data_IF_940696939940
#
_entry.id   IF_940696939940
#
_cell.length_a   1.000
_cell.length_b   1.000
_cell.length_c   1.000
_cell.angle_alpha   90.00
_cell.angle_beta   90.00
_cell.angle_gamma   90.00
#
_symmetry.space_group_name_H-M   'P 1'
#
loop_
_entity.id
_entity.type
_entity.pdbx_description
1 polymer ?
#
# COMPACT_ATOMS: atom_id res chain seq x y z
N UNK A 1 9.35 21.75 8.63
CA UNK A 1 7.92 20.89 8.53
C UNK A 1 6.91 21.38 7.25
N UNK A 2 5.88 21.04 6.51
CA UNK A 2 5.00 21.12 5.92
C UNK A 2 3.41 21.23 6.91
N UNK A 3 2.91 22.34 6.75
CA UNK A 3 2.16 22.91 7.86
C UNK A 3 0.36 21.80 7.57
N UNK A 4 0.05 21.18 8.69
CA UNK A 4 -0.71 20.36 8.22
C UNK A 4 -2.28 20.42 9.52
N UNK A 5 -3.20 19.69 9.09
CA UNK A 5 -4.24 19.75 10.23
C UNK A 5 -4.30 18.75 11.56
N UNK A 6 -3.52 17.81 11.42
CA UNK A 6 -2.73 16.84 12.69
C UNK A 6 -3.49 16.72 13.53
N UNK A 7 -3.41 18.36 14.14
CA UNK A 7 -3.87 17.72 15.47
C UNK A 7 -5.47 18.24 15.75
N UNK A 8 -5.87 18.17 14.38
CA UNK A 8 -7.64 18.10 14.27
C UNK A 8 -8.16 16.71 13.96
N UNK A 9 -7.50 16.01 13.21
CA UNK A 9 -7.85 14.56 13.40
C UNK A 9 -8.25 13.84 14.73
N UNK A 10 -9.53 13.26 13.52
CA UNK A 10 -9.80 12.24 14.90
C UNK A 10 -8.90 10.53 15.10
N UNK A 11 -8.80 10.21 15.73
CA UNK A 11 -8.27 8.66 16.40
C UNK A 11 -9.61 7.77 17.00
N UNK A 12 -9.33 6.80 15.64
CA UNK A 12 -10.57 5.76 16.25
C UNK A 12 -10.04 4.36 15.93
N UNK A 13 -10.88 3.78 16.82
CA UNK A 13 -10.54 1.85 16.74
C UNK A 13 -11.47 1.43 15.56
N UNK A 14 -10.77 0.34 14.67
CA UNK A 14 -10.82 -0.13 13.94
C UNK A 14 -10.35 -1.45 14.31
N UNK A 15 -11.79 -2.74 14.61
CA UNK A 15 -11.27 -3.92 14.63
C UNK A 15 -11.48 -4.75 13.76
N UNK A 16 -10.49 -5.87 13.49
CA UNK A 16 -10.64 -6.80 12.55
C UNK A 16 -9.87 -8.24 12.87
N UNK A 17 -9.73 -8.57 11.71
CA UNK A 17 -9.41 -10.27 12.24
C UNK A 17 -8.24 -10.48 11.12
N UNK A 18 -6.98 -11.19 10.98
CA UNK A 18 -6.13 -11.84 10.32
C UNK A 18 -6.59 -13.01 9.58
N UNK A 19 -6.65 -12.73 8.16
CA UNK A 19 -7.01 -13.32 7.37
C UNK A 19 -6.64 -14.57 6.65
N UNK A 20 -7.73 -15.72 6.33
CA UNK A 20 -7.42 -16.53 5.38
C UNK A 20 -6.43 -16.11 4.48
N UNK A 21 -5.33 -17.02 3.67
CA UNK A 21 -4.57 -16.86 2.50
C UNK A 21 -5.36 -17.07 1.50
N UNK A 22 -6.14 -16.58 0.62
CA UNK A 22 -7.58 -17.03 -0.66
C UNK A 22 -6.54 -16.89 -1.82
N UNK A 23 -7.30 -17.80 -2.78
CA UNK A 23 -7.37 -18.05 -3.76
C UNK A 23 -8.00 -17.90 -4.81
N UNK A 24 -7.87 -16.48 -5.61
CA UNK A 24 -9.70 -16.18 -6.45
C UNK A 24 -10.04 -17.10 -7.47
N UNK A 25 -8.86 -18.14 -8.14
CA UNK A 25 -8.97 -19.10 -8.85
C UNK A 25 -8.35 -19.93 -8.93
N UNK A 26 -8.92 -21.08 -9.34
CA UNK A 26 -7.53 -22.23 -9.42
C UNK A 26 -7.14 -22.08 -10.55
N UNK A 27 -7.42 -21.28 -12.10
CA UNK A 27 -6.32 -21.22 -12.61
C UNK A 27 -6.81 -19.93 -13.42
N UNK A 28 -5.59 -19.29 -13.88
CA UNK A 28 -5.97 -18.18 -14.54
C UNK A 28 -4.93 -18.15 -15.60
N UNK A 29 -5.56 -17.10 -16.98
CA UNK A 29 -4.55 -16.88 -18.00
C UNK A 29 -3.59 -16.15 -18.11
N UNK A 30 -2.19 -16.50 -17.98
CA UNK A 30 -0.80 -15.54 -18.27
C UNK A 30 -1.26 -14.44 -19.28
N UNK A 31 -0.60 -13.12 -19.57
CA UNK A 31 -0.45 -12.63 -20.40
C UNK A 31 -0.06 -13.21 -21.99
N UNK A 32 1.14 -14.32 -21.80
CA UNK A 32 1.95 -14.71 -23.03
C UNK A 32 0.88 -16.08 -23.13
N UNK A 33 -0.41 -16.49 -22.54
CA UNK A 33 -1.84 -17.55 -22.88
C UNK A 33 -0.59 -18.82 -22.58
N UNK A 34 -0.10 -18.54 -21.51
CA UNK A 34 -0.20 -19.85 -20.22
C UNK A 34 -0.82 -20.11 -19.26
N UNK A 35 -1.42 -21.05 -18.49
CA UNK A 35 -2.05 -21.52 -17.70
C UNK A 35 -1.02 -21.50 -16.42
N UNK A 36 -1.59 -20.49 -15.34
CA UNK A 36 -0.92 -20.61 -14.18
C UNK A 36 -1.62 -21.03 -13.44
N UNK A 37 -1.42 -21.85 -12.00
CA UNK A 37 -2.05 -22.02 -10.66
C UNK A 37 -2.37 -20.11 -10.18
N UNK A 38 -3.23 -19.35 -9.83
CA UNK A 38 -3.14 -18.44 -9.13
C UNK A 38 -2.43 -18.95 -7.52
N UNK A 39 -1.79 -17.89 -7.04
CA UNK A 39 -1.10 -17.79 -5.78
C UNK A 39 -2.68 -17.05 -5.15
N UNK A 40 -2.51 -17.52 -3.32
CA UNK A 40 -3.52 -16.84 -2.79
C UNK A 40 -2.56 -15.67 -2.29
N UNK A 41 -3.79 -14.67 -1.91
CA UNK A 41 -3.27 -13.81 -1.28
C UNK A 41 -3.91 -13.33 0.32
N UNK A 42 -3.35 -12.30 1.22
CA UNK A 42 -3.81 -12.44 2.41
C UNK A 42 -2.95 -13.48 3.28
N UNK A 43 -3.60 -13.53 4.35
CA UNK A 43 -2.94 -14.48 5.80
C UNK A 43 -1.68 -13.86 6.25
N UNK A 44 -1.18 -14.79 6.35
CA UNK A 44 0.49 -14.48 7.42
C UNK A 44 1.62 -15.21 6.07
N UNK A 45 2.42 -14.37 6.02
CA UNK A 45 3.64 -14.64 5.08
C UNK A 45 4.83 -14.61 6.22
N UNK A 46 5.21 -15.41 6.33
CA UNK A 46 6.50 -15.31 7.49
C UNK A 46 7.80 -15.02 7.15
N UNK A 47 8.41 -14.91 5.82
CA UNK A 47 9.71 -14.93 4.79
C UNK A 47 9.85 -13.83 4.24
N UNK A 48 8.47 -12.86 3.83
CA UNK A 48 8.62 -11.70 2.93
C UNK A 48 8.36 -10.51 4.27
N UNK A 49 9.13 -9.73 3.83
CA UNK A 49 9.23 -8.32 4.74
C UNK A 49 8.94 -7.04 4.10
N UNK A 50 8.97 -5.74 4.31
CA UNK A 50 9.07 -4.59 3.92
C UNK A 50 10.83 -4.13 3.96
N UNK A 51 11.04 -4.18 3.14
CA UNK A 51 12.50 -4.22 2.86
C UNK A 51 13.16 -5.11 1.96
N UNK A 52 12.49 -6.06 1.67
CA UNK A 52 12.87 -7.22 1.01
C UNK A 52 12.50 -7.02 -0.87
N UNK A 53 13.00 -7.65 -1.68
CA UNK A 53 13.09 -7.75 -2.98
C UNK A 53 11.65 -8.07 -3.79
N UNK A 54 10.75 -7.18 -4.66
CA UNK A 54 9.62 -7.73 -5.14
C UNK A 54 10.43 -9.00 -5.89
N UNK A 55 10.77 -9.26 -6.46
CA UNK A 55 11.27 -10.27 -7.39
C UNK A 55 12.17 -11.40 -6.62
N UNK A 56 12.22 -12.67 -7.25
CA UNK A 56 12.59 -13.80 -6.75
C UNK A 56 11.94 -14.67 -5.63
N UNK A 57 10.78 -14.62 -5.54
CA UNK A 57 9.38 -15.32 -4.99
C UNK A 57 9.02 -16.66 -5.70
N UNK A 58 9.21 -17.91 -5.63
CA UNK A 58 8.70 -18.88 -6.42
C UNK A 58 7.28 -18.67 -6.10
N UNK A 59 6.32 -19.56 -7.25
CA UNK A 59 5.14 -19.06 -7.44
C UNK A 59 4.27 -18.14 -6.81
N UNK A 60 4.81 -17.04 -6.59
CA UNK A 60 4.13 -15.69 -6.55
C UNK A 60 3.71 -15.05 -7.41
N UNK A 61 2.45 -14.85 -7.19
CA UNK A 61 1.26 -13.59 -8.32
C UNK A 61 1.00 -12.60 -7.21
N UNK A 62 1.96 -11.33 -7.70
CA UNK A 62 1.64 -10.57 -6.24
C UNK A 62 1.32 -10.80 -4.67
N UNK A 63 2.71 -11.57 -4.34
CA UNK A 63 3.42 -11.65 -3.18
C UNK A 63 2.97 -10.40 -1.99
N UNK A 64 2.68 -10.70 -1.06
CA UNK A 64 2.87 -9.71 0.09
C UNK A 64 3.54 -9.99 1.12
N UNK A 65 4.19 -8.93 1.55
CA UNK A 65 4.89 -8.68 2.84
C UNK A 65 3.66 -8.99 4.25
N UNK A 66 4.22 -9.50 4.89
CA UNK A 66 3.90 -9.81 6.15
C UNK A 66 2.48 -10.37 6.38
N UNK A 67 1.21 -9.76 7.50
CA UNK A 67 0.67 -9.89 7.48
C UNK A 67 -0.60 -9.32 7.01
N UNK A 68 -1.63 -10.30 6.58
CA UNK A 68 -3.37 -9.57 6.20
C UNK A 68 -4.36 -9.71 7.14
N UNK A 69 -5.17 -8.26 7.35
CA UNK A 69 -6.18 -8.67 8.00
C UNK A 69 -7.34 -8.16 7.36
N UNK A 70 -8.56 -8.11 7.83
CA UNK A 70 -9.88 -7.79 7.43
C UNK A 70 -10.57 -7.04 8.39
N UNK A 71 -11.60 -6.24 8.15
CA UNK A 71 -12.69 -5.85 9.08
C UNK A 71 -13.79 -7.30 9.22
N UNK A 72 -14.35 -7.17 10.78
CA UNK A 72 -15.76 -8.43 11.14
C UNK A 72 -17.01 -7.76 11.23
N UNK A 73 -17.48 -8.45 11.43
CA UNK A 73 -18.90 -8.12 11.34
C UNK A 73 -19.30 -8.04 9.75
N UNK A 74 -20.18 -6.58 9.65
CA UNK A 74 -20.92 -6.18 8.42
C UNK A 74 -19.90 -5.57 7.41
N UNK A 75 -20.32 -5.82 6.21
CA UNK A 75 -19.87 -4.75 5.18
C UNK A 75 -19.35 -3.99 4.93
N UNK A 76 -20.53 -2.72 6.03
CA UNK A 76 -19.96 -1.57 5.82
C UNK A 76 -18.52 -1.53 7.12
N UNK A 77 -18.80 -2.50 7.97
CA UNK A 77 -17.31 -2.58 9.18
C UNK A 77 -16.14 -3.26 8.32
N UNK A 78 -16.59 -4.29 7.75
CA UNK A 78 -14.72 -3.95 6.90
C UNK A 78 -14.44 -3.43 5.74
N UNK A 79 -15.70 -2.39 4.99
CA UNK A 79 -15.49 -0.95 4.37
C UNK A 79 -14.76 0.46 5.41
N UNK A 80 -15.23 0.13 6.63
CA UNK A 80 -14.76 1.08 7.30
C UNK A 80 -13.18 0.94 8.17
N UNK A 81 -12.58 -0.77 7.82
CA UNK A 81 -11.97 -1.16 8.39
C UNK A 81 -10.50 -0.73 7.30
N UNK A 82 -11.25 -1.22 5.97
CA UNK A 82 -10.27 -0.46 4.97
C UNK A 82 -10.01 0.58 4.44
N UNK A 83 -11.07 1.46 4.99
CA UNK A 83 -10.79 2.78 3.91
C UNK A 83 -10.66 4.18 5.36
N UNK A 84 -10.61 3.48 6.16
CA UNK A 84 -10.29 4.57 7.60
C UNK A 84 -8.71 4.41 7.85
N UNK A 85 -8.13 2.76 7.77
CA UNK A 85 -7.13 2.23 8.22
C UNK A 85 -6.15 3.54 7.46
N UNK A 86 -4.82 4.27 7.77
CA UNK A 86 -3.60 4.45 6.76
C UNK A 86 -2.40 3.81 7.38
N UNK A 87 -1.49 4.09 6.05
CA UNK A 87 0.10 3.55 6.32
C UNK A 87 0.35 3.93 7.51
N UNK A 88 1.01 3.81 8.45
CA UNK A 88 1.98 4.03 9.30
C UNK A 88 0.81 4.27 11.22
N UNK A 89 0.00 3.71 10.75
CA UNK A 89 -1.46 3.58 12.05
C UNK A 89 -0.74 2.43 12.79
N UNK A 90 -0.74 2.13 13.76
CA UNK A 90 -0.81 1.38 15.10
C UNK A 90 -0.97 0.39 15.14
N UNK A 91 -1.21 -1.03 14.92
CA UNK A 91 -1.87 -2.01 14.95
C UNK A 91 -1.55 -3.03 15.91
N UNK A 92 -2.61 -3.27 17.10
CA UNK A 92 -2.53 -4.20 18.45
C UNK A 92 -2.73 -5.64 18.23
N UNK A 93 -2.57 -6.44 18.63
CA UNK A 93 -3.08 -7.72 18.66
C UNK A 93 -3.91 -8.00 19.61
N UNK A 94 -4.95 -8.54 19.75
CA UNK A 94 -6.02 -8.32 21.07
C UNK A 94 -6.47 -9.65 21.56
N UNK A 95 -6.34 -10.93 20.74
CA UNK A 95 -6.20 -12.49 21.14
C UNK A 95 -5.36 -13.09 21.09
N UNK A 96 -5.11 -14.47 21.18
CA UNK A 96 -4.01 -15.34 20.88
C UNK A 96 -2.66 -15.14 21.51
N UNK A 97 -1.51 -15.95 21.21
CA UNK A 97 -0.15 -16.11 21.91
C UNK A 97 0.53 -14.47 21.68
N UNK A 98 0.24 -13.57 20.78
CA UNK A 98 0.56 -12.54 20.49
C UNK A 98 -0.06 -11.22 21.08
N UNK A 99 -0.98 -11.97 22.07
CA UNK A 99 -1.82 -10.41 22.39
C UNK A 99 -1.11 -9.83 23.72
N UNK A 100 -1.55 -8.46 22.65
CA UNK A 100 -1.08 -7.35 23.37
C UNK A 100 0.37 -6.58 22.57
N UNK A 101 0.96 -7.27 21.44
CA UNK A 101 1.77 -7.24 20.89
C UNK A 101 1.41 -5.95 19.68
N UNK A 102 2.55 -5.04 19.31
CA UNK A 102 1.91 -4.20 18.37
C UNK A 102 2.82 -4.31 17.02
N UNK A 103 1.93 -3.96 15.86
CA UNK A 103 2.85 -3.82 15.15
C UNK A 103 2.07 -2.27 13.99
N UNK A 104 2.65 -2.03 12.58
CA UNK A 104 2.16 -1.37 11.85
C UNK A 104 1.12 -1.33 10.39
N UNK A 105 0.27 -0.41 10.23
CA UNK A 105 -0.08 -0.93 8.67
C UNK A 105 1.13 -0.13 7.71
N UNK A 106 1.24 -0.97 6.55
CA UNK A 106 2.09 -0.55 5.74
C UNK A 106 1.29 -0.82 4.50
N UNK A 107 0.35 -1.11 4.10
CA UNK A 107 0.00 -0.83 3.30
C UNK A 107 -1.51 -1.18 2.86
N UNK A 108 -2.73 -1.37 2.08
CA UNK A 108 -3.64 -1.93 2.00
C UNK A 108 -3.82 -2.46 0.06
N UNK A 109 -4.17 -3.42 0.29
CA UNK A 109 -4.40 -4.28 -1.55
C UNK A 109 -5.77 -4.12 -1.56
N UNK A 110 -6.32 -3.59 -2.37
CA UNK A 110 -7.57 -2.94 -3.48
C UNK A 110 -8.31 -4.44 -4.28
N UNK A 111 -9.55 -4.25 -4.29
CA UNK A 111 -10.94 -4.75 -4.38
C UNK A 111 -10.57 -5.16 -6.03
N UNK A 112 -10.47 -6.67 -6.29
CA UNK A 112 -10.67 -7.27 -7.52
C UNK A 112 -12.03 -8.11 -7.05
N UNK A 113 -13.11 -8.29 -7.98
CA UNK A 113 -14.29 -9.26 -7.73
C UNK A 113 -13.97 -10.34 -7.36
N UNK A 114 -14.28 -11.34 -6.58
CA UNK A 114 -13.57 -12.23 -5.73
C UNK A 114 -12.16 -12.66 -5.30
N UNK A 115 -11.42 -10.93 -4.94
CA UNK A 115 -10.46 -11.51 -4.21
C UNK A 115 -9.94 -10.69 -3.13
N UNK A 116 -11.12 -10.76 -2.18
CA UNK A 116 -11.11 -9.85 -1.60
C UNK A 116 -10.14 -8.43 -1.26
N UNK A 117 -10.75 -7.73 0.03
CA UNK A 117 -9.74 -6.40 0.07
C UNK A 117 -8.98 -6.65 1.33
N UNK A 118 -8.23 -6.03 1.81
CA UNK A 118 -7.67 -6.18 3.24
C UNK A 118 -6.50 -5.07 3.59
N UNK A 119 -6.03 -5.03 4.64
CA UNK A 119 -4.95 -4.08 5.12
C UNK A 119 -3.54 -5.01 5.25
N UNK A 120 -2.34 -4.85 5.05
CA UNK A 120 -1.36 -5.03 4.95
C UNK A 120 -0.54 -4.84 5.95
N UNK A 121 0.00 -5.70 7.05
CA UNK A 121 0.63 -4.88 8.52
C UNK A 121 2.33 -5.72 8.88
N UNK A 122 3.28 -4.67 9.11
CA UNK A 122 3.74 -5.35 9.54
C UNK A 122 4.20 -5.78 10.97
N UNK A 123 4.80 -7.09 11.82
CA UNK A 123 5.03 -7.00 13.03
C UNK A 123 6.66 -7.56 12.91
N UNK A 124 7.14 -7.65 14.18
CA UNK A 124 8.24 -8.17 14.16
C UNK A 124 8.62 -9.89 14.14
N UNK A 125 9.35 -10.63 13.60
CA UNK A 125 9.06 -11.83 13.36
C UNK A 125 8.59 -13.15 14.84
N UNK A 126 9.13 -12.76 15.95
CA UNK A 126 8.44 -12.83 17.07
C UNK A 126 7.21 -13.39 17.34
N UNK A 127 6.67 -11.83 16.98
CA UNK A 127 5.33 -12.22 16.91
C UNK A 127 4.69 -12.22 15.97
N UNK A 128 5.24 -12.34 14.55
CA UNK A 128 4.99 -13.15 13.24
C UNK A 128 4.61 -14.81 13.53
N UNK A 129 5.62 -15.11 14.34
CA UNK A 129 5.38 -16.86 14.53
C UNK A 129 4.35 -17.05 15.74
N UNK A 130 4.30 -15.74 16.74
CA UNK A 130 2.85 -16.20 17.46
C UNK A 130 1.58 -15.85 16.89
N UNK A 131 1.61 -15.98 15.37
CA UNK A 131 0.25 -15.19 14.82
C UNK A 131 -0.55 -16.66 14.56
N UNK A 132 -1.65 -16.28 14.17
CA UNK A 132 -2.80 -17.66 14.16
C UNK A 132 -3.36 -16.89 12.89
N UNK A 133 -4.42 -17.32 12.00
CA UNK A 133 -5.21 -17.21 11.11
C UNK A 133 -6.61 -17.20 12.41
N UNK A 134 -7.67 -15.78 11.89
CA UNK A 134 -8.32 -15.01 12.55
C UNK A 134 -8.57 -14.62 14.21
N UNK A 135 -6.74 -14.47 14.28
CA UNK A 135 -6.58 -13.94 15.98
C UNK A 135 -7.36 -12.11 15.30
N UNK A 136 -8.02 -11.52 16.44
CA UNK A 136 -7.90 -10.29 16.18
C UNK A 136 -7.42 -9.53 16.39
N UNK A 137 -7.39 -8.11 15.88
CA UNK A 137 -6.28 -7.07 15.84
C UNK A 137 -7.40 -5.57 15.65
N UNK A 138 -6.58 -4.90 16.48
CA UNK A 138 -7.36 -3.56 16.54
C UNK A 138 -6.18 -2.04 16.13
N UNK A 139 -6.59 -1.46 15.02
CA UNK A 139 -5.88 -0.32 14.29
C UNK A 139 -6.25 1.07 15.54
N UNK A 140 -5.53 1.61 15.66
CA UNK A 140 -5.45 2.87 16.46
C UNK A 140 -5.45 3.63 14.77
N UNK A 141 -6.29 4.32 14.23
CA UNK A 141 -6.71 4.63 12.99
C UNK A 141 -7.00 6.11 13.20
N UNK A 142 -6.09 6.82 12.37
CA UNK A 142 -5.94 8.08 12.33
C UNK A 142 -4.54 8.82 10.80
N UNK A 143 -5.79 9.52 10.36
CA UNK A 143 -5.21 10.24 8.89
C UNK A 143 -6.74 10.30 7.90
N UNK A 144 -7.60 9.97 8.05
CA UNK A 144 -8.52 10.42 7.91
C UNK A 144 -9.43 11.98 7.66
N UNK A 145 -9.02 12.82 6.18
CA UNK A 145 -9.48 13.85 6.35
C UNK A 145 -7.85 14.30 6.55
N UNK A 146 -6.89 14.19 6.66
CA UNK A 146 -5.54 14.74 6.68
C UNK A 146 -5.52 15.21 5.65
N UNK A 147 -4.62 16.57 5.63
CA UNK A 147 -4.28 17.83 4.58
C UNK A 147 -3.02 18.06 4.92
N UNK A 148 -2.37 18.94 4.03
CA UNK A 148 -1.78 19.93 4.04
C UNK A 148 -2.62 21.50 3.66
N UNK A 149 -2.19 22.36 4.84
CA UNK A 149 -3.17 23.47 4.98
C UNK A 149 -2.67 24.18 3.71
N UNK A 150 -1.34 24.53 3.30
CA UNK A 150 -1.36 25.15 2.46
C UNK A 150 -1.05 25.07 0.54
N UNK A 151 -1.39 23.23 0.46
CA UNK A 151 -1.51 22.75 -0.66
C UNK A 151 -2.71 22.18 -0.79
N UNK A 152 -3.92 23.30 -1.46
CA UNK A 152 -5.59 22.35 -0.93
C UNK A 152 -5.67 21.46 -2.30
N UNK A 153 -4.63 21.88 -3.56
CA UNK A 153 -4.59 20.64 -4.80
C UNK A 153 -4.49 19.17 -4.35
N UNK A 154 -3.30 19.08 -3.30
CA UNK A 154 -3.02 18.00 -2.86
C UNK A 154 -3.63 17.11 -2.04
N UNK A 155 -4.23 16.12 -2.77
CA UNK A 155 -4.85 15.03 -1.84
C UNK A 155 -4.02 13.73 -1.04
N UNK A 156 -4.35 14.14 0.03
CA UNK A 156 -3.64 13.31 0.98
C UNK A 156 -4.68 11.90 1.41
N UNK A 157 -4.19 10.70 0.70
CA UNK A 157 -5.23 9.32 0.52
C UNK A 157 -4.73 8.61 1.70
N UNK A 158 -4.03 7.31 2.32
CA UNK A 158 -4.03 6.79 3.14
C UNK A 158 -2.63 6.97 4.06
N UNK A 159 -2.29 8.16 4.30
CA UNK A 159 -1.19 8.13 4.73
C UNK A 159 -1.39 8.75 6.52
N UNK A 160 -1.02 8.29 7.67
CA UNK A 160 -1.15 8.68 9.00
C UNK A 160 -0.60 10.03 9.13
N UNK A 161 -0.55 11.00 10.06
CA UNK A 161 0.51 12.29 10.85
C UNK A 161 1.94 11.38 10.65
N UNK A 162 2.50 10.60 11.21
CA UNK A 162 3.18 10.43 11.95
C UNK A 162 4.40 9.57 10.25
N UNK A 163 3.68 8.98 9.30
CA UNK A 163 4.22 8.67 8.35
C UNK A 163 4.39 9.98 7.14
N UNK A 164 3.43 11.09 7.09
CA UNK A 164 3.98 12.57 6.70
C UNK A 164 5.09 12.94 7.46
N UNK A 165 5.09 13.30 8.89
CA UNK A 165 6.19 13.91 9.48
C UNK A 165 7.78 13.43 8.82
N UNK A 166 7.74 11.86 9.22
CA UNK A 166 8.82 11.01 8.91
C UNK A 166 9.28 10.85 7.64
N UNK A 167 8.36 11.62 6.42
CA UNK A 167 8.94 11.34 5.06
C UNK A 167 10.10 12.25 4.72
N UNK A 168 9.84 13.46 5.09
CA UNK A 168 11.42 14.58 4.70
C UNK A 168 10.32 15.41 3.87
N UNK A 169 9.24 16.05 3.49
CA UNK A 169 9.24 16.27 2.79
C UNK A 169 9.03 17.89 2.94
N UNK A 170 9.60 18.55 2.20
CA UNK A 170 10.11 19.71 1.87
C UNK A 170 9.30 20.85 1.32
N UNK A 171 9.02 21.84 1.48
CA UNK A 171 8.42 23.08 0.83
C UNK A 171 9.57 23.98 0.17
N UNK A 172 9.25 24.09 -0.94
CA UNK A 172 10.93 25.19 -1.76
C UNK A 172 10.02 25.85 -2.89
N UNK A 173 10.06 27.08 -3.61
CA UNK A 173 9.59 27.38 -4.66
C UNK A 173 7.47 26.86 -4.92
N UNK A 174 7.13 27.05 -3.78
CA UNK A 174 5.79 27.19 -3.77
C UNK A 174 4.90 25.80 -4.39
N UNK A 175 5.88 24.62 -4.09
CA UNK A 175 5.56 23.44 -4.32
C UNK A 175 6.28 22.16 -3.09
N UNK A 176 5.92 21.07 -3.24
CA UNK A 176 5.83 19.90 -2.52
C UNK A 176 7.21 19.10 -3.01
N UNK A 177 8.24 19.08 -1.94
CA UNK A 177 9.35 18.30 -2.96
C UNK A 177 9.29 17.07 -1.95
N UNK A 178 8.95 16.10 -2.59
CA UNK A 178 8.45 14.52 -2.20
C UNK A 178 9.42 13.62 -2.61
N UNK A 179 10.15 13.46 -1.09
CA UNK A 179 11.51 12.20 -1.75
C UNK A 179 10.66 10.28 -2.06
N UNK A 180 11.00 10.12 -3.09
CA UNK A 180 10.38 8.81 -3.72
C UNK A 180 12.03 7.97 -4.26
N UNK A 181 11.39 6.65 -3.91
CA UNK A 181 12.71 5.81 -4.56
C UNK A 181 12.62 5.81 -5.99
N UNK A 182 11.68 6.06 -6.34
CA UNK A 182 11.65 5.80 -8.01
C UNK A 182 10.49 6.50 -8.77
N UNK A 183 10.58 7.33 -10.18
CA UNK A 183 9.61 7.77 -10.28
C UNK A 183 9.26 7.17 -11.88
N UNK A 184 8.02 6.72 -11.77
CA UNK A 184 7.17 5.92 -12.85
C UNK A 184 6.69 6.47 -13.89
N UNK A 185 7.53 6.45 -15.01
CA UNK A 185 6.23 7.01 -16.13
C UNK A 185 5.07 5.95 -16.70
N UNK A 186 3.95 6.63 -17.00
CA UNK A 186 2.59 6.06 -17.38
C UNK A 186 2.93 5.21 -18.46
N UNK A 187 3.45 4.82 -18.71
CA UNK A 187 3.91 3.60 -20.08
C UNK A 187 4.25 2.49 -19.22
N UNK A 188 4.54 2.50 -17.91
CA UNK A 188 4.55 1.59 -17.12
C UNK A 188 3.46 1.11 -16.31
N UNK A 189 2.33 2.27 -16.14
CA UNK A 189 1.46 1.93 -15.16
C UNK A 189 0.27 0.95 -15.71
N UNK A 190 -0.32 0.34 -14.86
CA UNK A 190 -1.31 -0.40 -15.30
C UNK A 190 -2.42 -0.23 -14.36
N UNK A 191 -3.61 -0.59 -14.68
CA UNK A 191 -4.81 -0.09 -14.08
C UNK A 191 -4.50 -0.87 -12.50
N UNK A 192 -3.73 -1.59 -12.11
CA UNK A 192 -3.97 -2.33 -10.68
C UNK A 192 -5.82 -2.88 -10.02
N UNK A 193 -5.66 -2.88 -8.81
CA UNK A 193 -7.14 -3.32 -8.08
C UNK A 193 -7.91 -2.40 -8.00
N UNK A 194 -9.02 -2.56 -7.24
CA UNK A 194 -10.01 -1.76 -6.46
C UNK A 194 -10.66 -0.67 -7.68
N UNK A 195 -11.94 0.40 -7.07
CA UNK A 195 -11.91 1.33 -7.96
C UNK A 195 -12.27 2.62 -6.62
N UNK A 196 -13.26 3.11 -6.54
CA UNK A 196 -13.80 4.15 -6.08
C UNK A 196 -13.85 3.35 -4.44
N UNK A 197 -13.73 4.59 -3.12
CA UNK A 197 -12.76 5.39 -3.07
C UNK A 197 -11.13 5.44 -3.42
N UNK A 198 -10.57 6.32 -3.38
CA UNK A 198 -9.02 6.03 -3.92
C UNK A 198 -8.34 5.56 -2.57
N UNK A 199 -8.93 5.15 -1.12
CA UNK A 199 -8.18 4.51 -0.10
C UNK A 199 -8.06 2.98 0.40
N UNK A 200 -9.36 2.61 -1.12
CA UNK A 200 -9.90 1.12 -1.06
C UNK A 200 -8.93 0.72 -2.60
N UNK A 201 -8.43 1.43 -3.19
CA UNK A 201 -7.81 1.01 -4.57
C UNK A 201 -5.79 0.52 -4.42
N UNK A 202 -5.39 0.63 -5.25
CA UNK A 202 -3.85 0.57 -5.80
C UNK A 202 -4.25 0.54 -7.26
N UNK A 203 -2.68 1.41 -7.67
CA UNK A 203 -2.06 1.30 -8.90
C UNK A 203 -1.55 0.02 -9.17
N UNK A 204 -1.33 -0.65 -9.92
CA UNK A 204 -0.31 -1.59 -10.33
C UNK A 204 1.19 -1.05 -11.60
N UNK A 205 2.49 -1.29 -11.50
CA UNK A 205 3.20 -1.43 -12.52
C UNK A 205 3.22 -2.52 -12.45
N UNK A 206 2.96 -2.58 -14.51
CA UNK A 206 3.08 -3.19 -15.27
C UNK A 206 4.31 -4.35 -15.23
N UNK A 207 4.20 -5.73 -14.92
CA UNK A 207 5.37 -6.48 -15.80
C UNK A 207 5.34 -7.71 -16.50
N UNK A 208 4.33 -6.98 -17.40
CA UNK A 208 4.19 -8.48 -18.56
C UNK A 208 5.23 -7.88 -19.88
N UNK A 209 5.90 -7.51 -19.98
CA UNK A 209 7.46 -7.12 -20.53
C UNK A 209 8.89 -7.01 -19.82
N UNK A 210 9.70 -7.42 -20.91
CA UNK A 210 10.87 -7.21 -20.08
C UNK A 210 11.53 -5.89 -19.87
N UNK A 211 11.05 -5.41 -20.57
CA UNK A 211 11.26 -3.59 -20.17
C UNK A 211 10.99 -3.77 -19.51
N UNK A 212 9.64 -3.54 -18.71
CA UNK A 212 9.26 -3.25 -17.62
C UNK A 212 9.42 -3.89 -16.38
N UNK A 213 9.82 -4.91 -16.92
CA UNK A 213 10.76 -5.86 -15.76
C UNK A 213 12.19 -5.70 -15.34
N UNK A 214 12.72 -5.02 -16.22
CA UNK A 214 14.21 -4.59 -16.15
C UNK A 214 14.21 -3.39 -15.70
N UNK A 215 12.97 -2.41 -15.72
CA UNK A 215 12.58 -0.88 -15.07
C UNK A 215 12.82 -1.43 -13.30
N UNK A 216 11.74 -2.18 -12.99
CA UNK A 216 11.28 -2.71 -11.86
C UNK A 216 12.32 -3.29 -11.21
N UNK A 217 13.16 -4.09 -11.79
CA UNK A 217 13.87 -5.37 -10.81
C UNK A 217 14.15 -5.06 -9.30
N UNK A 218 14.47 -3.73 -9.26
CA UNK A 218 15.38 -3.41 -8.18
C UNK A 218 14.16 -2.87 -7.09
N UNK A 219 13.17 -2.41 -7.12
CA UNK A 219 11.87 -2.72 -6.16
C UNK A 219 11.88 -2.79 -5.23
N UNK A 220 11.35 -2.46 -4.10
CA UNK A 220 11.39 -3.28 -2.54
C UNK A 220 10.09 -3.19 -2.44
N UNK A 221 9.67 -4.29 -1.62
CA UNK A 221 8.28 -4.11 -0.36
C UNK A 221 8.42 -2.88 0.44
N UNK A 222 7.69 -1.97 0.11
CA UNK A 222 7.62 -0.13 0.90
C UNK A 222 8.63 0.88 0.48
N UNK A 223 9.17 0.57 -0.78
CA UNK A 223 9.88 1.52 -1.36
C UNK A 223 8.74 2.80 -2.03
N UNK A 224 8.91 3.82 -1.83
CA UNK A 224 7.73 5.07 -2.40
C UNK A 224 8.05 5.52 -3.95
N UNK A 225 6.81 5.17 -4.80
CA UNK A 225 6.94 6.06 -5.96
C UNK A 225 6.19 7.11 -6.79
N UNK A 226 7.05 7.68 -7.54
CA UNK A 226 5.59 8.42 -8.13
C UNK A 226 5.10 8.00 -9.41
N UNK A 227 4.34 7.80 -9.74
CA UNK A 227 3.55 7.69 -11.12
C UNK A 227 3.27 8.90 -11.82
N UNK A 228 3.57 8.89 -12.66
CA UNK A 228 3.14 9.73 -13.73
C UNK A 228 2.35 10.16 -14.58
N UNK A 229 1.44 11.00 -14.96
CA UNK A 229 -0.44 10.98 -15.76
C UNK A 229 -1.06 10.56 -14.75
N UNK A 230 -1.18 10.04 -13.51
CA UNK A 230 -2.01 9.37 -12.83
C UNK A 230 -2.75 10.24 -11.82
N UNK A 231 -4.06 9.93 -11.49
CA UNK A 231 -4.73 10.72 -10.43
C UNK A 231 -5.84 10.10 -9.76
N UNK A 232 -5.39 10.48 -8.43
CA UNK A 232 -6.25 9.31 -7.44
C UNK A 232 -7.30 10.33 -6.62
N UNK A 233 -8.13 11.34 -7.26
CA UNK A 233 -9.01 11.74 -6.17
C UNK A 233 -10.25 11.61 -5.82
N UNK A 234 -11.04 10.57 -6.93
CA UNK A 234 -11.86 9.85 -6.50
C UNK A 234 -11.95 8.53 -7.04
N UNK A 235 -11.08 7.97 -7.30
CA UNK A 235 -10.27 6.49 -7.57
C UNK A 235 -9.53 6.67 -8.30
N UNK A 236 -8.90 5.39 -9.69
CA UNK A 236 -8.13 5.77 -10.32
C UNK A 236 -8.71 6.14 -11.81
N UNK A 237 -7.93 7.04 -12.31
CA UNK A 237 -7.63 7.89 -13.96
C UNK A 237 -6.59 8.54 -14.11
N UNK A 238 -6.16 8.16 -15.51
CA UNK A 238 -5.00 8.96 -16.26
C UNK A 238 -5.67 10.36 -16.33
N UNK A 239 -4.74 11.27 -16.47
CA UNK A 239 -4.87 12.31 -16.56
C UNK A 239 -2.94 13.45 -16.48
N UNK A 240 -3.12 13.58 -17.57
CA UNK A 240 -1.52 14.36 -18.16
C UNK A 240 -1.11 15.56 -17.66
N UNK A 241 -0.29 15.29 -16.85
CA UNK A 241 0.37 16.33 -15.84
C UNK A 241 0.08 15.80 -14.20
N UNK A 242 -0.50 14.53 -13.97
CA UNK A 242 -0.92 14.98 -12.82
C UNK A 242 0.35 13.84 -11.99
N UNK A 243 0.33 13.63 -10.89
CA UNK A 243 1.01 12.66 -10.33
C UNK A 243 -0.02 11.97 -9.25
N UNK A 244 0.50 10.71 -8.81
CA UNK A 244 -0.09 9.57 -7.55
C UNK A 244 1.28 9.19 -7.02
N UNK A 245 1.87 9.67 -6.06
CA UNK A 245 2.76 8.81 -5.17
C UNK A 245 2.59 7.46 -4.30
N UNK A 246 2.67 6.65 -4.35
CA UNK A 246 2.19 5.71 -3.37
C UNK A 246 3.61 4.74 -2.92
N UNK A 247 3.12 3.84 -1.58
CA UNK A 247 4.19 2.86 -1.56
C UNK A 247 3.93 1.67 -1.94
N UNK A 248 5.00 0.68 -2.57
CA UNK A 248 5.18 -0.54 -3.11
C UNK A 248 4.41 -1.66 -2.17
N UNK A 249 3.70 -2.55 -2.61
CA UNK A 249 2.96 -3.46 -1.35
C UNK A 249 2.38 -4.89 -1.99
N UNK A 250 2.68 -5.19 -3.10
CA UNK A 250 2.77 -6.30 -3.57
C UNK A 250 3.63 -6.54 -5.07
N UNK A 251 4.41 -7.82 -4.90
CA UNK A 251 5.28 -8.18 -5.66
C UNK A 251 4.68 -7.75 -7.58
N UNK A 252 5.45 -8.72 -8.78
CA UNK A 252 5.31 -8.89 -9.53
C UNK A 252 3.61 -9.46 -10.15
N UNK A 253 2.92 -9.38 -11.14
CA UNK A 253 1.91 -10.39 -11.53
C UNK A 253 2.26 -10.55 -12.62
N UNK A 254 1.85 -11.94 -13.55
CA UNK A 254 2.06 -12.40 -14.94
C UNK A 254 0.24 -12.18 -15.20
N UNK A 255 -0.57 -11.63 -14.58
CA UNK A 255 -1.81 -11.07 -15.19
C UNK A 255 -1.61 -9.62 -16.16
N UNK A 256 -2.64 -10.11 -17.35
CA UNK A 256 -2.05 -8.61 -18.45
C UNK A 256 -2.64 -7.33 -17.41
N UNK A 257 -2.47 -6.35 -17.88
CA UNK A 257 -2.51 -4.70 -16.82
C UNK A 257 -2.54 -4.85 -15.68
N UNK A 258 -1.68 -5.76 -14.44
CA UNK A 258 -1.92 -6.03 -13.35
C UNK A 258 0.20 -5.81 -13.05
N UNK A 259 0.71 -6.17 -11.77
CA UNK A 259 1.93 -6.02 -11.94
C UNK A 259 2.17 -5.47 -10.42
N UNK A 260 3.61 -4.84 -9.85
CA UNK A 260 4.12 -4.36 -8.67
C UNK A 260 2.73 -3.60 -8.28
N UNK A 261 2.23 -4.21 -7.45
CA UNK A 261 0.88 -2.90 -6.46
C UNK A 261 0.97 -1.54 -5.71
N UNK A 262 0.51 -0.64 -5.77
CA UNK A 262 1.24 0.28 -5.00
C UNK A 262 0.21 0.99 -4.62
N UNK A 263 0.12 1.32 -3.36
CA UNK A 263 -1.04 1.78 -2.78
C UNK A 263 -0.87 3.25 -2.35
N UNK A 264 -2.00 4.27 -2.77
CA UNK A 264 -1.70 5.26 -3.24
C UNK A 264 -1.36 6.16 -1.61
N UNK A 265 -1.12 7.28 -1.38
CA UNK A 265 -0.47 8.20 -0.51
C UNK A 265 -0.78 9.66 -0.67
N UNK A 266 -0.33 10.01 -1.75
CA UNK A 266 -0.53 11.54 -2.05
C UNK A 266 -1.43 11.42 -3.74
N UNK A 267 -1.42 12.46 -3.99
CA UNK A 267 -2.39 12.67 -5.71
C UNK A 267 -2.47 13.88 -5.33
N UNK A 268 -1.87 14.34 -7.06
CA UNK A 268 -1.71 16.12 -7.25
C UNK A 268 -2.36 16.09 -8.70
N UNK A 269 -3.33 17.25 -8.86
CA UNK A 269 -3.63 17.29 -10.26
C UNK A 269 -2.98 18.42 -11.21
N UNK A 270 -2.11 19.22 -10.26
CA UNK A 270 -1.64 20.59 -10.44
C UNK A 270 -0.37 21.03 -10.64
N UNK A 271 0.37 20.09 -10.62
CA UNK A 271 2.05 20.27 -10.60
C UNK A 271 2.60 20.55 -9.41
N UNK A 272 1.65 20.46 -8.04
CA UNK A 272 2.36 20.90 -6.83
C UNK A 272 3.62 19.98 -6.26
N UNK A 273 3.72 18.50 -6.53
CA UNK A 273 4.66 17.95 -5.83
C UNK A 273 5.32 17.70 -7.11
N UNK A 274 6.66 17.63 -6.44
CA UNK A 274 7.82 17.56 -7.36
C UNK A 274 8.57 16.35 -6.91
N UNK A 275 9.19 15.42 -7.37
CA UNK A 275 9.70 14.20 -7.17
C UNK A 275 11.29 14.50 -6.48
N UNK A 276 11.54 14.22 -5.26
CA UNK A 276 13.15 14.05 -4.58
C UNK A 276 14.01 12.42 -5.37
N UNK A 277 14.32 12.26 -5.83
CA UNK A 277 14.54 11.07 -5.91
C UNK A 277 15.69 10.39 -5.16
N UNK A 278 15.30 9.59 -4.04
CA UNK A 278 16.19 8.96 -2.78
C UNK A 278 16.00 7.49 -2.79
N UNK A 279 17.10 6.57 -4.34
CA UNK A 279 17.08 4.87 -4.26
C UNK A 279 16.81 4.42 -2.89
N UNK A 280 17.33 5.36 -1.91
CA UNK A 280 17.42 4.57 -0.31
C UNK A 280 16.16 4.76 0.46
N UNK A 281 15.39 5.16 -0.08
CA UNK A 281 14.23 5.61 0.65
C UNK A 281 13.51 4.45 0.63
N UNK A 282 12.70 3.92 1.61
CA UNK A 282 11.95 2.93 2.27
C UNK A 282 11.02 2.75 3.51
N UNK A 283 9.69 2.61 3.54
CA UNK A 283 8.44 2.82 4.08
C UNK A 283 9.56 2.28 5.76
N UNK A 284 10.13 1.26 5.53
CA UNK A 284 11.15 0.48 6.45
C UNK A 284 12.01 1.48 7.30
N UNK A 285 12.77 2.14 7.07
CA UNK A 285 13.17 3.29 7.06
C UNK A 285 12.50 4.54 8.03
N UNK A 286 11.55 4.80 7.20
CA UNK A 286 10.49 5.68 7.16
C UNK A 286 9.49 5.76 8.90
N UNK A 287 9.50 4.67 8.94
CA UNK A 287 8.29 4.15 10.13
C UNK A 287 9.38 3.41 11.53
N UNK A 288 10.66 3.24 11.04
CA UNK A 288 11.34 2.61 11.90
C UNK A 288 11.18 1.00 12.41
N UNK A 289 11.07 0.40 10.81
CA UNK A 289 9.93 -1.05 11.16
C UNK A 289 11.13 -1.73 11.59
N UNK A 290 11.29 -2.84 12.88
CA UNK A 290 12.23 -3.44 13.06
C UNK A 290 11.59 -5.05 12.64
N UNK A 291 13.00 -5.82 12.45
CA UNK A 291 12.54 -7.62 11.75
C UNK A 291 12.05 -8.41 12.96
#
# INVERSE_FOLDING_TARGET
>A
LVKTNKDNLLEIALQGEITHTAIPSTYTTTWDNKSQMSLGRGGIVYNVKVGDPCYGWELGDNVEPGVSADGTDTDRAKGGFRNLSNIGNRVKVLGGEAKGKWGTVIGKVGYLPGRGHHVVMHFKQEVIDDLTIGDKVQIRAKGAGHKFLDYPGVAVVSCSPELVESWGIEEKDGKLHVPVTKVVPMDYVGQGAGGSPPQASNWDIQTQSPDAVEFCKDLRFGDIVLLEDTLSYYGRGYYHGAVTVGVVITGPSNHMGHGIGVSTLLSCKEGQIVPKVDPDLNLKKMLDLED
#
